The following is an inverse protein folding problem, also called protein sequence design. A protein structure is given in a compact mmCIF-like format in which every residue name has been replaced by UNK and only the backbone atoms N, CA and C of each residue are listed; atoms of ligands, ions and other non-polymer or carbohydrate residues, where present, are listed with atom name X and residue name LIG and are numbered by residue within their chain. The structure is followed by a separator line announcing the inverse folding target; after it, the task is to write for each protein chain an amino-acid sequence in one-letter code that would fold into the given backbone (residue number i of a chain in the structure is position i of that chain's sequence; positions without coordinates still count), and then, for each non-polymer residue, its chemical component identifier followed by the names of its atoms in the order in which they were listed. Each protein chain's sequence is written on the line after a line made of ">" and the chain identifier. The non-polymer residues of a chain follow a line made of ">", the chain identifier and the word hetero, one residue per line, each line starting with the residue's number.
data_IF_351470282134
#
_entry.id   IF_351470282134
#
_cell.length_a   1.000
_cell.length_b   1.000
_cell.length_c   1.000
_cell.angle_alpha   90.00
_cell.angle_beta   90.00
_cell.angle_gamma   90.00
#
_symmetry.space_group_name_H-M   'P 1'
#
loop_
_entity.id
_entity.type
_entity.pdbx_description
1 polymer ?
#
# COMPACT_ATOMS: atom_id res chain seq x y z
N UNK A 1 13.29 13.06 -9.92
CA UNK A 1 13.28 11.71 -9.35
C UNK A 1 14.81 11.11 -9.83
N UNK A 2 15.49 11.08 -9.50
CA UNK A 2 17.11 10.68 -9.78
C UNK A 2 17.07 9.29 -9.02
N UNK A 3 16.50 9.09 -7.60
CA UNK A 3 17.01 7.78 -6.64
C UNK A 3 15.73 7.01 -6.10
N UNK A 4 15.58 5.95 -5.54
CA UNK A 4 14.73 5.31 -5.24
C UNK A 4 14.63 6.29 -3.76
N UNK A 5 15.03 6.92 -3.39
CA UNK A 5 14.67 7.73 -1.63
C UNK A 5 14.09 9.20 -1.82
N UNK A 6 14.10 9.65 -2.83
CA UNK A 6 13.65 11.00 -3.77
C UNK A 6 12.34 11.06 -3.15
N UNK A 7 11.72 12.18 -2.88
CA UNK A 7 10.45 12.37 -2.21
C UNK A 7 9.94 12.63 -3.31
N UNK A 8 8.83 12.22 -4.31
CA UNK A 8 7.94 13.37 -5.59
C UNK A 8 7.48 14.44 -4.69
N UNK A 9 7.55 15.51 -5.44
CA UNK A 9 6.61 17.25 -5.15
C UNK A 9 5.41 16.38 -5.68
N UNK A 10 4.44 16.69 -5.37
CA UNK A 10 2.83 16.57 -5.55
C UNK A 10 2.45 17.75 -5.72
N UNK A 11 3.13 18.97 -5.11
CA UNK A 11 2.08 20.48 -4.92
C UNK A 11 3.20 21.32 -6.64
N UNK A 12 4.04 20.71 -7.51
CA UNK A 12 4.50 20.89 -8.61
C UNK A 12 3.99 19.96 -9.87
N UNK A 13 2.88 19.00 -9.61
CA UNK A 13 2.28 17.94 -10.35
C UNK A 13 0.76 18.13 -9.79
N UNK A 14 0.20 19.08 -9.37
CA UNK A 14 -1.29 18.83 -8.76
C UNK A 14 -2.29 18.53 -10.03
N UNK A 15 -1.93 18.23 -11.28
CA UNK A 15 -2.90 17.49 -12.47
C UNK A 15 -2.62 16.22 -12.18
N UNK A 16 -0.81 15.62 -12.08
CA UNK A 16 -0.66 14.27 -11.76
C UNK A 16 -0.49 13.84 -13.12
N UNK A 17 0.42 14.63 -13.72
CA UNK A 17 0.93 14.52 -15.51
C UNK A 17 2.07 13.57 -15.31
N UNK A 18 2.96 13.97 -14.10
CA UNK A 18 3.99 12.89 -13.65
C UNK A 18 3.92 12.08 -13.17
N UNK A 19 2.81 11.73 -11.89
CA UNK A 19 2.62 10.87 -11.11
C UNK A 19 0.92 10.76 -10.76
N UNK A 20 0.10 10.12 -11.89
CA UNK A 20 -1.22 9.70 -12.19
C UNK A 20 -1.74 10.04 -10.28
N UNK A 21 -2.77 10.74 -10.85
CA UNK A 21 -3.62 10.41 -9.34
C UNK A 21 -3.84 9.43 -8.62
N UNK A 22 -4.59 8.67 -9.64
CA UNK A 22 -4.59 6.82 -9.04
C UNK A 22 -3.40 6.01 -8.79
N UNK A 23 -2.51 6.28 -9.20
CA UNK A 23 -1.01 5.80 -8.94
C UNK A 23 -1.28 5.22 -7.51
N UNK A 24 -0.83 3.96 -7.31
CA UNK A 24 -0.85 3.78 -5.60
C UNK A 24 -0.10 4.28 -4.78
N UNK A 25 1.08 4.98 -5.01
CA UNK A 25 2.56 5.74 -3.98
C UNK A 25 1.08 6.97 -3.39
N UNK A 26 0.55 7.60 -4.31
CA UNK A 26 -0.06 8.76 -4.12
C UNK A 26 -1.55 8.96 -3.55
N UNK A 27 -2.46 7.46 -3.68
CA UNK A 27 -3.44 7.22 -2.75
C UNK A 27 -3.26 6.99 -2.09
N UNK A 28 -1.96 5.99 -1.69
CA UNK A 28 -1.56 5.62 -0.22
C UNK A 28 -0.97 6.44 0.60
N UNK A 29 -0.25 7.43 0.47
CA UNK A 29 -0.16 8.83 0.84
C UNK A 29 0.47 10.24 0.21
N UNK A 30 -0.61 10.84 0.07
CA UNK A 30 -1.08 12.03 -0.76
C UNK A 30 0.06 13.02 -0.45
N UNK A 31 0.60 12.98 1.02
CA UNK A 31 1.66 13.64 1.30
C UNK A 31 1.36 15.17 1.89
N UNK A 32 -0.08 15.09 2.44
CA UNK A 32 -0.58 15.96 3.29
C UNK A 32 -0.46 16.34 4.62
N UNK A 33 -0.66 17.42 5.22
CA UNK A 33 -0.64 17.54 6.90
C UNK A 33 -1.67 16.24 7.62
N UNK A 34 -2.69 16.09 7.05
CA UNK A 34 -3.20 15.24 7.55
C UNK A 34 -3.38 13.51 7.25
N UNK A 35 -2.50 13.78 6.49
CA UNK A 35 -2.10 12.32 5.67
C UNK A 35 -1.09 11.48 6.03
N UNK A 36 -0.01 12.39 7.53
CA UNK A 36 1.36 12.00 8.07
C UNK A 36 0.73 10.92 9.18
N UNK A 37 -0.36 11.41 9.78
CA UNK A 37 -0.66 10.30 10.92
C UNK A 37 -1.10 8.86 10.60
N UNK A 38 -1.56 8.74 9.23
CA UNK A 38 -1.55 7.55 8.70
C UNK A 38 -0.37 6.63 7.83
N UNK A 39 0.90 7.05 8.78
CA UNK A 39 1.92 6.42 8.72
C UNK A 39 2.16 4.97 8.77
N UNK A 40 2.72 4.45 8.27
CA UNK A 40 2.91 2.57 8.65
C UNK A 40 4.18 2.15 8.49
N UNK A 41 4.83 1.48 8.84
CA UNK A 41 5.89 0.67 8.58
C UNK A 41 5.32 -0.88 7.72
N UNK A 42 6.08 -1.13 6.42
CA UNK A 42 5.61 -2.29 5.89
C UNK A 42 6.30 -2.91 5.62
N UNK A 43 6.42 -4.12 6.10
CA UNK A 43 7.46 -5.40 6.44
C UNK A 43 7.19 -6.63 5.88
N UNK A 44 6.82 -6.56 4.21
CA UNK A 44 6.11 -7.68 3.80
C UNK A 44 7.07 -8.84 3.61
N UNK A 45 6.36 -9.54 2.95
CA UNK A 45 7.26 -10.73 2.48
C UNK A 45 6.86 -11.17 0.85
N UNK A 46 7.94 -11.71 -0.15
CA UNK A 46 6.56 -12.69 -0.86
C UNK A 46 6.13 -13.87 -1.27
N UNK A 47 5.83 -14.77 -1.38
CA UNK A 47 5.32 -15.65 -1.57
C UNK A 47 5.10 -16.25 -2.98
N UNK A 48 5.12 -17.83 -2.60
CA UNK A 48 5.10 -18.60 -4.22
C UNK A 48 4.35 -20.02 -3.41
N UNK A 49 3.31 -20.55 -4.04
CA UNK A 49 2.83 -21.58 -3.39
C UNK A 49 2.82 -22.78 -4.54
N UNK A 50 3.37 -22.01 -5.82
CA UNK A 50 3.14 -23.16 -6.62
C UNK A 50 2.08 -22.70 -8.09
N UNK A 51 1.68 -23.42 -8.88
CA UNK A 51 0.68 -23.39 -9.98
C UNK A 51 -0.79 -23.72 -9.71
N UNK A 52 -1.55 -22.95 -9.86
CA UNK A 52 -2.89 -22.93 -9.59
C UNK A 52 -3.76 -23.95 -11.08
N UNK A 53 -4.88 -24.48 -10.68
CA UNK A 53 -5.53 -25.85 -11.42
C UNK A 53 -5.60 -24.89 -13.18
N UNK A 54 -5.59 -23.72 -12.76
CA UNK A 54 -6.00 -22.82 -14.61
C UNK A 54 -4.17 -22.84 -14.99
N UNK A 55 -3.31 -23.18 -14.14
CA UNK A 55 -1.86 -22.98 -14.90
C UNK A 55 -1.57 -21.69 -14.88
N UNK A 56 -1.66 -21.05 -13.70
CA UNK A 56 -1.45 -19.50 -13.49
C UNK A 56 -0.48 -19.73 -12.10
N UNK A 57 0.67 -18.87 -11.88
CA UNK A 57 1.47 -18.80 -10.69
C UNK A 57 0.66 -18.57 -9.29
N UNK A 58 0.64 -19.24 -8.30
CA UNK A 58 0.17 -18.80 -7.27
C UNK A 58 0.78 -18.15 -6.36
N UNK A 59 1.41 -16.89 -6.44
CA UNK A 59 2.13 -15.95 -5.89
C UNK A 59 1.55 -14.73 -5.63
N UNK A 60 2.35 -13.95 -4.48
CA UNK A 60 2.05 -12.87 -4.63
C UNK A 60 2.51 -12.11 -2.98
N UNK A 61 1.86 -11.78 -2.76
CA UNK A 61 2.85 -10.64 -1.62
C UNK A 61 1.89 -10.91 0.09
N UNK A 62 3.11 -11.38 1.30
CA UNK A 62 2.69 -11.39 2.11
C UNK A 62 2.81 -10.16 3.01
N UNK A 63 1.60 -9.02 2.78
CA UNK A 63 1.47 -7.78 3.35
C UNK A 63 1.30 -7.65 4.63
N UNK A 64 1.99 -7.40 5.20
CA UNK A 64 2.34 -6.94 6.73
C UNK A 64 2.60 -5.96 7.24
N UNK A 65 2.08 -5.26 8.05
CA UNK A 65 2.12 -3.25 8.72
C UNK A 65 2.16 -3.19 9.94
N UNK A 66 2.67 -2.96 10.27
CA UNK A 66 2.99 -1.95 12.06
C UNK A 66 2.66 -0.24 12.10
N UNK A 67 1.44 -0.66 12.50
CA UNK A 67 0.96 1.46 13.00
C UNK A 67 0.88 1.41 14.25
N UNK A 68 1.14 2.52 15.03
CA UNK A 68 0.50 2.58 16.77
C UNK A 68 -0.89 2.86 16.25
N UNK A 69 -1.55 2.92 15.36
CA UNK A 69 -3.37 3.09 15.51
C UNK A 69 -3.97 2.14 14.28
N UNK A 70 -4.97 1.40 14.50
CA UNK A 70 -5.01 0.83 13.16
C UNK A 70 -6.33 1.58 12.12
N UNK A 71 -6.91 2.47 12.96
CA UNK A 71 -7.83 3.41 11.95
C UNK A 71 -7.15 4.24 11.57
N UNK A 72 -6.16 4.90 12.02
CA UNK A 72 -5.43 5.77 11.35
C UNK A 72 -4.32 5.63 10.20
N UNK A 73 -4.04 4.56 10.53
CA UNK A 73 -3.21 3.70 9.84
C UNK A 73 -3.92 2.35 8.66
N UNK A 74 -4.08 1.56 8.64
CA UNK A 74 -4.00 0.90 7.23
C UNK A 74 -5.50 0.81 7.31
N UNK A 75 -6.62 1.05 8.04
CA UNK A 75 -7.83 0.84 7.22
C UNK A 75 -7.93 2.45 6.61
N UNK A 76 -7.21 3.99 6.92
CA UNK A 76 -7.54 4.70 6.20
C UNK A 76 -6.72 4.46 5.01
N UNK A 77 -5.37 4.06 4.97
CA UNK A 77 -4.75 4.20 4.02
C UNK A 77 -5.66 2.82 2.71
N UNK A 78 -6.40 2.05 3.00
CA UNK A 78 -6.56 1.02 2.73
C UNK A 78 -8.16 1.76 1.87
N UNK A 79 -8.40 2.30 2.87
CA UNK A 79 -10.07 3.23 2.15
C UNK A 79 -9.68 4.58 0.92
N UNK A 80 -8.33 5.02 1.02
CA UNK A 80 -8.07 5.37 -0.24
C UNK A 80 -7.77 4.66 -1.19
N UNK A 81 -6.86 3.62 -1.34
CA UNK A 81 -6.35 2.51 -2.08
C UNK A 81 -8.07 1.89 -2.97
N UNK A 82 -9.29 1.79 -1.92
CA UNK A 82 -10.24 1.47 -2.66
C UNK A 82 -10.11 1.71 -4.53
N UNK A 83 -10.47 0.88 -5.41
CA UNK A 83 -10.42 1.45 -6.73
C UNK A 83 -9.23 2.02 -7.71
N UNK A 84 -8.29 1.82 -6.90
CA UNK A 84 -6.95 1.88 -7.41
C UNK A 84 -6.43 1.14 -8.68
N UNK A 85 -6.11 1.79 -9.39
CA UNK A 85 -5.73 0.80 -10.74
C UNK A 85 -4.54 -0.86 -10.44
N UNK A 86 -4.27 -1.01 -9.46
CA UNK A 86 -3.49 -1.93 -8.78
C UNK A 86 -4.51 -3.64 -8.66
N UNK A 87 -5.62 -3.06 -8.38
CA UNK A 87 -6.63 -3.51 -8.33
C UNK A 87 -6.64 -4.82 -9.32
N UNK A 88 -7.04 -4.42 -10.54
CA UNK A 88 -7.12 -5.20 -11.54
C UNK A 88 -5.95 -6.90 -11.65
N UNK A 89 -4.85 -6.52 -10.59
CA UNK A 89 -3.42 -7.51 -10.56
C UNK A 89 -3.57 -8.06 -9.52
N UNK A 90 -4.27 -7.31 -8.24
CA UNK A 90 -4.29 -8.06 -6.98
C UNK A 90 -5.21 -8.08 -6.67
N UNK A 91 -5.46 -9.67 -5.67
CA UNK A 91 -6.59 -9.79 -4.90
C UNK A 91 -6.44 -10.34 -3.49
N UNK A 92 -6.84 -9.19 -2.61
CA UNK A 92 -6.35 -9.91 -0.91
C UNK A 92 -7.31 -11.56 -0.59
N UNK A 93 -7.04 -12.27 -0.29
CA UNK A 93 -7.40 -13.33 -0.10
C UNK A 93 -7.23 -13.94 1.20
N UNK A 94 -7.02 -13.32 1.92
CA UNK A 94 -7.00 -13.60 3.57
C UNK A 94 -6.18 -12.70 4.24
N UNK A 95 -6.56 -12.74 5.72
CA UNK A 95 -5.51 -12.08 6.56
C UNK A 95 -6.19 -11.71 7.84
N UNK A 96 -5.48 -11.03 8.61
CA UNK A 96 -6.36 -10.54 10.10
C UNK A 96 -6.11 -9.35 10.76
N UNK A 97 -5.89 -8.75 11.77
CA UNK A 97 -5.22 -8.11 12.40
C UNK A 97 -5.34 -8.10 13.65
N UNK A 98 -4.21 -8.09 14.36
CA UNK A 98 -3.47 -8.56 15.08
C UNK A 98 -2.86 -7.22 16.44
N UNK A 99 -2.86 -7.35 17.85
CA UNK A 99 -2.12 -6.69 18.74
C UNK A 99 -1.15 -6.82 19.14
N UNK A 100 0.37 -6.18 18.62
CA UNK A 100 1.32 -6.71 19.05
C UNK A 100 1.28 -6.06 20.83
N UNK A 101 1.58 -6.89 21.62
CA UNK A 101 2.19 -6.58 23.11
C UNK A 101 3.15 -6.37 22.98
N UNK A 102 4.04 -5.24 23.61
CA UNK A 102 5.63 -4.81 24.40
C UNK A 102 5.36 -5.86 25.50
N UNK A 103 6.27 -6.71 25.43
CA UNK A 103 7.17 -6.79 26.28
C UNK A 103 7.69 -5.61 27.03
#
# INVERSE_FOLDING_TARGET
>A
MQHEHDVPDYASDPEGKVIALDSHIRLANPRTAESESSLMLRPGYSYSLGVTNSGQLDMGLLFVCYQHDLEKGFLTVQKRLNGEALEEYVKPIGGGYFFRCRE
#
